data_IF_460218778990
#
_entry.id   IF_460218778990
#
_cell.length_a   1.000
_cell.length_b   1.000
_cell.length_c   1.000
_cell.angle_alpha   90.00
_cell.angle_beta   90.00
_cell.angle_gamma   90.00
#
_symmetry.space_group_name_H-M   'P 1'
#
loop_
_entity.id
_entity.type
_entity.pdbx_description
1 polymer ?
#
# COMPACT_ATOMS: atom_id res chain seq x y z
N UNK A 1 12.82 19.57 -0.59
CA UNK A 1 13.09 18.46 -0.38
C UNK A 1 14.55 17.81 -1.42
N UNK A 2 15.81 16.94 -1.20
CA UNK A 2 16.57 17.02 -2.30
C UNK A 2 16.20 16.21 -3.03
N UNK A 3 16.74 16.87 -4.48
CA UNK A 3 16.53 16.01 -5.89
C UNK A 3 18.00 15.31 -5.57
N UNK A 4 18.19 14.74 -5.32
CA UNK A 4 19.72 14.04 -5.19
C UNK A 4 19.10 12.43 -4.89
N UNK A 5 19.91 11.48 -5.59
CA UNK A 5 19.84 10.24 -5.76
C UNK A 5 21.08 9.39 -5.58
N UNK A 6 21.21 8.41 -5.11
CA UNK A 6 22.45 7.58 -5.38
C UNK A 6 22.20 6.40 -6.66
N UNK A 7 21.11 6.23 -7.10
CA UNK A 7 21.03 5.38 -8.59
C UNK A 7 19.60 6.99 -9.30
N UNK A 8 20.52 7.43 -10.42
CA UNK A 8 19.69 8.03 -11.09
C UNK A 8 18.72 7.52 -12.39
N UNK A 9 19.12 6.14 -12.95
CA UNK A 9 18.58 5.65 -13.35
C UNK A 9 17.54 5.04 -12.55
N UNK A 10 16.40 5.55 -13.07
CA UNK A 10 15.01 4.41 -12.43
C UNK A 10 14.38 2.80 -12.82
N UNK A 11 15.00 2.58 -14.06
CA UNK A 11 14.85 1.10 -14.26
C UNK A 11 16.14 0.29 -13.63
N UNK A 12 17.09 0.99 -13.44
CA UNK A 12 18.21 0.11 -12.98
C UNK A 12 18.04 -0.41 -11.40
N UNK A 13 17.60 1.09 -10.83
CA UNK A 13 16.93 1.02 -9.55
C UNK A 13 16.04 0.19 -8.79
N UNK A 14 14.56 -0.07 -9.83
CA UNK A 14 13.82 -0.77 -9.38
C UNK A 14 14.32 -2.04 -9.64
N UNK A 15 15.25 -2.23 -10.28
CA UNK A 15 15.63 -4.08 -10.76
C UNK A 15 16.67 -4.33 -9.38
N UNK A 16 17.62 -3.38 -9.08
CA UNK A 16 18.76 -3.52 -8.03
C UNK A 16 18.32 -3.77 -7.00
N UNK A 17 17.00 -2.59 -6.63
CA UNK A 17 16.23 -2.83 -5.29
C UNK A 17 15.65 -3.63 -4.85
N UNK A 18 14.92 -4.76 -6.03
CA UNK A 18 13.99 -5.95 -5.73
C UNK A 18 15.42 -7.49 -5.88
N UNK A 19 15.98 -7.12 -6.46
CA UNK A 19 17.45 -8.14 -6.02
C UNK A 19 18.02 -8.08 -4.61
N UNK A 20 18.08 -6.66 -4.44
CA UNK A 20 18.62 -6.46 -3.05
C UNK A 20 17.34 -7.47 -1.79
N UNK A 21 16.27 -7.71 -2.09
CA UNK A 21 15.69 -8.23 -1.01
C UNK A 21 15.75 -9.85 -1.11
N UNK A 22 16.20 -10.12 -2.60
CA UNK A 22 16.66 -11.88 -2.39
C UNK A 22 18.47 -12.09 -1.71
N UNK A 23 19.25 -10.80 -1.96
CA UNK A 23 20.47 -11.15 -0.66
C UNK A 23 19.68 -10.74 0.61
N UNK A 24 19.08 -10.15 0.85
CA UNK A 24 18.97 -9.98 2.78
C UNK A 24 18.06 -10.70 3.29
N UNK A 25 16.82 -11.65 2.16
CA UNK A 25 16.06 -12.50 2.51
C UNK A 25 16.34 -13.77 2.25
N UNK A 26 16.67 -14.79 2.30
CA UNK A 26 17.07 -15.70 1.43
C UNK A 26 15.57 -16.60 1.30
N UNK A 27 14.63 -16.51 1.99
CA UNK A 27 13.44 -16.71 2.22
C UNK A 27 12.69 -16.58 0.81
N UNK A 28 12.90 -15.33 -0.32
CA UNK A 28 12.67 -14.97 -1.34
C UNK A 28 13.19 -14.56 -2.39
N UNK A 29 12.62 -15.43 -3.64
CA UNK A 29 12.95 -15.50 -5.11
C UNK A 29 12.58 -14.35 -5.80
N UNK A 30 13.04 -14.10 -6.56
CA UNK A 30 12.75 -12.82 -7.77
C UNK A 30 12.99 -13.68 -9.05
N UNK A 31 11.62 -13.35 -10.15
CA UNK A 31 11.30 -13.16 -11.69
C UNK A 31 11.62 -11.84 -11.80
N UNK A 32 12.83 -11.61 -12.62
CA UNK A 32 13.93 -10.79 -12.96
C UNK A 32 12.75 -10.28 -13.85
N UNK A 33 12.75 -11.09 -15.36
CA UNK A 33 11.33 -10.43 -15.89
C UNK A 33 10.03 -9.93 -16.03
N UNK A 34 9.83 -10.22 -14.75
CA UNK A 34 8.49 -9.84 -14.64
C UNK A 34 8.42 -8.87 -13.33
N UNK A 35 9.61 -9.23 -12.71
CA UNK A 35 9.96 -7.77 -11.72
C UNK A 35 8.80 -8.33 -10.48
N UNK A 36 8.51 -9.63 -10.39
CA UNK A 36 7.34 -10.30 -9.12
C UNK A 36 8.69 -11.24 -8.32
N UNK A 37 8.29 -10.45 -6.78
CA UNK A 37 9.38 -10.95 -5.77
C UNK A 37 8.21 -12.02 -4.93
N UNK A 38 8.58 -13.35 -4.85
CA UNK A 38 7.78 -14.49 -4.22
C UNK A 38 8.38 -15.54 -3.25
N UNK A 39 7.94 -15.62 -2.45
CA UNK A 39 8.15 -16.88 -1.29
C UNK A 39 8.80 -18.15 -1.75
N UNK A 40 9.88 -18.49 -1.36
CA UNK A 40 10.20 -19.78 -1.96
C UNK A 40 9.28 -20.89 -1.52
N UNK A 41 9.26 -21.31 -2.37
CA UNK A 41 8.20 -23.11 -1.50
C UNK A 41 9.56 -23.95 -0.68
N UNK A 42 9.01 -23.88 0.35
CA UNK A 42 9.56 -24.86 1.46
C UNK A 42 9.41 -25.96 1.12
N UNK A 43 10.57 -27.22 1.22
CA UNK A 43 10.05 -28.82 0.84
C UNK A 43 8.62 -28.56 2.15
N UNK A 44 7.78 -29.63 1.87
CA UNK A 44 6.45 -30.24 3.14
C UNK A 44 5.76 -28.69 3.48
N UNK A 45 5.69 -27.63 2.76
CA UNK A 45 5.05 -26.44 3.08
C UNK A 45 3.05 -27.34 2.93
N UNK A 46 3.04 -26.82 3.86
CA UNK A 46 1.29 -26.78 3.98
C UNK A 46 0.64 -25.72 2.65
N UNK A 47 0.05 -26.67 1.92
CA UNK A 47 -0.69 -25.65 0.87
C UNK A 47 -2.07 -24.64 2.08
N UNK A 48 -2.06 -23.57 1.51
CA UNK A 48 -2.57 -22.22 2.46
C UNK A 48 -3.26 -21.01 0.86
N UNK A 49 -3.60 -20.43 1.18
CA UNK A 49 -4.38 -19.53 0.10
C UNK A 49 -3.49 -18.54 0.02
N UNK A 50 -3.02 -18.49 -1.10
CA UNK A 50 -1.90 -17.05 -1.66
C UNK A 50 -2.22 -16.24 -1.45
N UNK A 51 -1.66 -15.31 -1.04
CA UNK A 51 -1.92 -14.08 -1.20
C UNK A 51 -0.97 -12.76 -1.99
N UNK A 52 -1.40 -12.17 -3.06
CA UNK A 52 -0.48 -11.38 -4.06
C UNK A 52 -0.79 -9.89 -3.99
N UNK A 53 0.06 -9.15 -4.23
CA UNK A 53 -0.49 -7.86 -4.25
C UNK A 53 0.71 -6.97 -5.09
N UNK A 54 0.25 -5.76 -5.21
CA UNK A 54 1.74 -4.89 -6.03
C UNK A 54 0.83 -3.92 -6.47
N UNK A 55 2.10 -3.01 -7.39
CA UNK A 55 1.59 -1.73 -7.24
C UNK A 55 3.03 -1.32 -8.07
N UNK A 56 2.90 0.16 -8.16
CA UNK A 56 4.15 1.01 -8.87
C UNK A 56 5.51 0.97 -7.43
N UNK A 57 6.41 0.95 -8.20
CA UNK A 57 7.63 1.34 -6.84
C UNK A 57 7.84 2.11 -6.29
N UNK A 58 8.70 2.60 -5.37
CA UNK A 58 8.62 3.74 -5.02
C UNK A 58 8.00 3.79 -3.37
N UNK A 59 7.54 2.88 -3.22
CA UNK A 59 6.71 2.75 -1.78
C UNK A 59 7.30 1.81 -0.33
N UNK A 60 8.25 1.44 -1.06
CA UNK A 60 9.41 0.37 -0.15
C UNK A 60 9.26 0.82 1.56
N UNK A 61 8.91 -0.46 2.32
CA UNK A 61 9.04 -1.88 1.62
C UNK A 61 7.61 -2.31 0.99
N UNK A 62 6.47 -1.50 0.71
CA UNK A 62 5.48 -2.20 -0.06
C UNK A 62 6.14 -2.57 -1.47
N UNK A 63 5.21 -3.47 -1.92
CA UNK A 63 5.03 -4.25 -1.17
C UNK A 63 6.00 -5.45 -1.72
N UNK A 64 6.91 -5.29 -1.87
CA UNK A 64 8.11 -7.03 -2.25
C UNK A 64 8.68 -6.57 -1.35
N UNK A 65 9.22 -6.07 0.02
CA UNK A 65 9.70 -6.28 1.50
C UNK A 65 8.45 -7.12 2.43
N UNK A 66 7.57 -7.00 1.71
CA UNK A 66 6.02 -7.62 2.78
C UNK A 66 5.97 -9.08 2.25
N UNK A 67 7.05 -9.39 1.37
CA UNK A 67 6.77 -10.96 0.60
C UNK A 67 7.48 -12.17 1.88
N UNK A 68 6.64 -12.77 2.38
CA UNK A 68 6.93 -13.82 3.79
C UNK A 68 5.58 -14.12 4.39
N UNK A 69 6.42 -15.44 5.39
CA UNK A 69 5.43 -16.31 5.91
C UNK A 69 4.38 -15.47 6.88
N UNK A 70 2.90 -15.14 6.90
CA UNK A 70 1.88 -14.76 7.62
C UNK A 70 1.90 -13.50 6.65
N UNK A 71 2.10 -12.84 5.80
CA UNK A 71 1.78 -12.61 4.97
C UNK A 71 1.83 -12.25 3.16
N UNK A 72 2.41 -11.59 2.61
CA UNK A 72 2.85 -12.09 1.36
C UNK A 72 2.66 -13.41 0.55
N UNK A 73 2.38 -14.04 0.03
CA UNK A 73 3.43 -14.89 -0.58
C UNK A 73 3.75 -14.21 -2.09
N UNK A 74 3.37 -13.92 -2.88
CA UNK A 74 4.17 -12.98 -3.69
C UNK A 74 3.81 -11.34 -3.78
N UNK A 75 4.86 -10.61 -4.40
CA UNK A 75 4.20 -9.27 -4.63
C UNK A 75 4.82 -8.72 -6.25
N UNK A 76 4.18 -8.24 -7.07
CA UNK A 76 4.58 -7.35 -8.34
C UNK A 76 4.83 -5.99 -8.32
N UNK A 77 6.21 -5.83 -8.85
CA UNK A 77 6.22 -4.08 -8.92
C UNK A 77 6.25 -3.79 -10.49
N UNK A 78 5.79 -2.64 -10.20
CA UNK A 78 5.43 -2.03 -11.27
C UNK A 78 6.88 -0.78 -11.85
N UNK A 79 6.72 -0.33 -12.29
CA UNK A 79 8.06 1.42 -12.61
C UNK A 79 7.38 2.50 -11.07
N UNK A 80 8.37 3.13 -10.97
CA UNK A 80 8.36 4.43 -10.11
C UNK A 80 6.60 4.69 -10.03
N UNK A 81 6.25 4.77 -9.12
CA UNK A 81 4.98 4.95 -9.12
C UNK A 81 3.70 4.96 -10.45
N UNK A 82 3.81 3.66 -11.17
CA UNK A 82 3.09 3.26 -12.37
C UNK A 82 2.75 1.44 -11.96
N UNK A 83 1.78 1.55 -11.97
CA UNK A 83 0.69 -0.05 -12.24
C UNK A 83 1.77 -0.97 -12.63
N UNK A 84 2.30 -1.95 -12.10
CA UNK A 84 2.50 -3.33 -13.34
C UNK A 84 1.69 -3.40 -14.14
N UNK A 85 2.28 -4.32 -15.27
CA UNK A 85 1.43 -4.89 -16.12
C UNK A 85 -0.01 -5.81 -16.10
N UNK A 86 -1.29 -5.76 -16.70
CA UNK A 86 -2.01 -7.35 -16.33
C UNK A 86 -1.09 -8.89 -16.16
N UNK A 87 -0.36 -8.56 -17.40
CA UNK A 87 0.79 -9.94 -17.82
C UNK A 87 1.07 -10.37 -16.62
N UNK A 88 2.68 -9.14 -16.05
CA UNK A 88 2.80 -9.51 -14.88
C UNK A 88 1.82 -9.63 -13.46
N UNK A 89 1.00 -9.14 -13.39
CA UNK A 89 0.24 -9.74 -12.05
C UNK A 89 -0.53 -11.14 -12.81
N UNK A 90 -1.01 -11.39 -13.76
CA UNK A 90 -1.18 -12.81 -13.90
C UNK A 90 -0.43 -13.72 -14.04
N UNK A 91 1.23 -13.53 -14.36
CA UNK A 91 2.25 -14.11 -14.34
C UNK A 91 2.31 -14.75 -12.85
N UNK A 92 2.13 -13.76 -11.52
CA UNK A 92 2.61 -13.65 -10.53
C UNK A 92 1.22 -15.09 -9.77
N UNK A 93 0.15 -14.40 -9.99
CA UNK A 93 -0.91 -15.59 -9.86
C UNK A 93 -1.32 -16.85 -10.47
N UNK A 94 -0.80 -16.91 -11.67
CA UNK A 94 -1.06 -18.20 -11.89
C UNK A 94 0.36 -19.23 -12.15
N UNK A 95 1.62 -18.71 -11.56
CA UNK A 95 2.97 -19.23 -12.30
C UNK A 95 3.48 -19.13 -11.22
N UNK A 96 3.54 -17.94 -9.60
CA UNK A 96 4.49 -17.93 -8.81
C UNK A 96 3.99 -18.15 -7.47
N UNK A 97 2.65 -18.71 -7.27
CA UNK A 97 2.34 -19.13 -6.22
C UNK A 97 1.64 -20.41 -6.25
N UNK A 98 1.06 -20.59 -5.07
CA UNK A 98 0.23 -21.93 -5.19
C UNK A 98 -1.01 -21.96 -5.28
N UNK A 99 -1.83 -22.45 -6.22
CA UNK A 99 -3.14 -21.81 -6.27
C UNK A 99 -3.93 -23.06 -5.77
N UNK A 100 -3.53 -24.06 -5.31
CA UNK A 100 -4.23 -25.28 -5.03
C UNK A 100 -5.64 -25.22 -3.67
N UNK A 101 -5.38 -23.65 -2.82
CA UNK A 101 -6.23 -23.08 -1.86
C UNK A 101 -6.82 -22.23 -2.36
N UNK A 102 -6.39 -21.75 -3.53
CA UNK A 102 -7.18 -20.40 -3.91
C UNK A 102 -6.31 -19.10 -3.98
N UNK A 103 -6.45 -18.19 -4.24
CA UNK A 103 -5.44 -16.91 -4.56
C UNK A 103 -6.58 -15.65 -4.34
N UNK A 104 -5.87 -14.98 -3.03
CA UNK A 104 -6.60 -13.63 -2.70
C UNK A 104 -5.70 -12.89 -3.37
N UNK A 105 -6.01 -11.54 -4.30
CA UNK A 105 -5.42 -10.22 -4.56
C UNK A 105 -5.89 -9.31 -3.93
N UNK A 106 -5.06 -8.26 -3.05
CA UNK A 106 -5.22 -7.21 -2.60
C UNK A 106 -4.77 -6.11 -3.10
N UNK A 107 -5.58 -5.04 -3.50
CA UNK A 107 -4.67 -4.02 -4.66
C UNK A 107 -4.96 -2.65 -3.83
N UNK A 108 -4.45 -1.63 -3.86
CA UNK A 108 -4.82 -0.35 -3.25
C UNK A 108 -5.69 0.22 -4.36
N UNK A 109 -6.70 1.09 -3.64
CA UNK A 109 -7.67 1.78 -4.92
C UNK A 109 -7.45 2.72 -5.81
N UNK A 110 -6.38 2.65 -6.92
CA UNK A 110 -5.82 3.37 -7.56
C UNK A 110 -6.78 3.27 -9.52
N UNK A 111 -7.07 3.78 -9.81
CA UNK A 111 -7.34 3.59 -10.98
C UNK A 111 -6.47 2.90 -11.97
N UNK A 112 -5.60 2.81 -12.43
CA UNK A 112 -4.79 2.03 -12.86
C UNK A 112 -4.75 0.51 -12.25
N UNK A 113 -4.21 0.60 -11.17
CA UNK A 113 -4.21 -0.43 -10.10
C UNK A 113 -5.13 -1.60 -10.23
N UNK A 114 -6.42 -0.77 -9.99
CA UNK A 114 -7.31 -1.54 -9.84
C UNK A 114 -8.02 -2.61 -11.31
N UNK A 115 -7.64 -1.76 -12.31
CA UNK A 115 -7.85 -1.84 -14.03
C UNK A 115 -6.89 -3.24 -14.02
N UNK A 116 -5.96 -2.86 -13.93
CA UNK A 116 -4.61 -3.83 -14.02
C UNK A 116 -4.74 -4.99 -13.29
N UNK A 117 -5.19 -5.75 -11.70
CA UNK A 117 -4.89 -6.02 -11.06
C UNK A 117 -6.87 -7.19 -11.30
N UNK A 118 -7.53 -5.69 -11.77
CA UNK A 118 -8.91 -6.68 -11.97
C UNK A 118 -9.04 -7.55 -13.75
N UNK A 119 -8.44 -6.82 -14.51
CA UNK A 119 -7.70 -7.94 -15.42
C UNK A 119 -7.42 -8.89 -15.68
N UNK A 120 -6.09 -9.29 -14.77
CA UNK A 120 -5.51 -9.97 -14.42
C UNK A 120 -6.25 -11.42 -13.72
N UNK A 121 -7.11 -10.64 -12.50
CA UNK A 121 -7.78 -11.64 -11.82
C UNK A 121 -9.11 -12.47 -12.85
N UNK A 122 -9.41 -11.61 -13.34
CA UNK A 122 -10.77 -12.04 -14.81
C UNK A 122 -9.99 -12.93 -15.55
N UNK A 123 -8.76 -13.27 -15.53
CA UNK A 123 -8.01 -14.10 -16.75
C UNK A 123 -7.60 -15.16 -16.12
N UNK A 124 -7.25 -15.11 -14.86
CA UNK A 124 -6.91 -16.11 -13.94
C UNK A 124 -8.08 -17.02 -13.36
N UNK A 125 -9.61 -16.26 -13.24
CA UNK A 125 -10.62 -16.93 -13.08
C UNK A 125 -11.35 -17.73 -14.25
N UNK A 126 -10.64 -17.23 -15.50
CA UNK A 126 -11.34 -17.81 -16.67
C UNK A 126 -10.26 -18.78 -17.13
N UNK A 127 -8.71 -19.17 -16.28
CA UNK A 127 -8.08 -20.23 -16.65
C UNK A 127 -8.46 -21.66 -15.44
N UNK A 128 -9.83 -21.04 -14.62
CA UNK A 128 -9.96 -22.53 -13.50
C UNK A 128 -9.04 -22.03 -12.26
N UNK A 129 -8.49 -20.83 -11.85
CA UNK A 129 -8.09 -20.65 -11.00
C UNK A 129 -9.13 -19.68 -9.72
N UNK A 130 -9.17 -20.42 -8.49
CA UNK A 130 -10.12 -19.97 -8.20
C UNK A 130 -9.15 -18.38 -6.96
N UNK A 131 -9.94 -17.64 -7.72
CA UNK A 131 -9.20 -16.02 -7.54
C UNK A 131 -10.65 -15.02 -6.69
N UNK A 132 -10.16 -14.44 -5.91
CA UNK A 132 -10.91 -13.39 -4.14
C UNK A 132 -10.31 -11.97 -5.57
N UNK A 133 -10.89 -10.91 -4.74
CA UNK A 133 -10.26 -9.58 -5.20
C UNK A 133 -10.68 -8.85 -4.13
N UNK A 134 -9.42 -7.94 -3.20
CA UNK A 134 -10.49 -6.99 -2.21
C UNK A 134 -9.39 -5.65 -2.87
N UNK A 135 -10.22 -4.13 -2.81
CA UNK A 135 -9.49 -3.49 -3.09
C UNK A 135 -9.49 -2.80 -2.02
N UNK A 136 -8.26 -1.90 -1.33
CA UNK A 136 -8.17 -0.87 -0.05
C UNK A 136 -7.96 0.17 -0.45
N UNK A 137 -9.10 1.15 0.16
CA UNK A 137 -9.90 2.09 -0.02
C UNK A 137 -9.48 3.26 1.07
N UNK A 138 -8.51 3.29 2.03
CA UNK A 138 -8.70 3.81 3.46
C UNK A 138 -8.21 5.23 3.40
N UNK A 139 -7.71 5.96 2.80
CA UNK A 139 -7.14 7.75 2.40
C UNK A 139 -8.68 8.58 2.92
N UNK A 140 -8.58 9.25 3.98
CA UNK A 140 -10.00 10.30 4.16
C UNK A 140 -9.15 11.49 3.88
N UNK A 141 -8.16 11.67 3.62
CA UNK A 141 -7.76 13.13 3.20
C UNK A 141 -8.47 13.44 1.67
N UNK A 142 -9.11 12.84 1.18
CA UNK A 142 -9.63 13.23 0.08
C UNK A 142 -11.02 13.08 0.31
N UNK A 143 -12.23 13.55 0.61
CA UNK A 143 -13.29 13.32 1.38
C UNK A 143 -14.67 12.64 -0.28
N UNK A 144 -15.60 12.69 0.22
CA UNK A 144 -16.70 11.92 -0.78
C UNK A 144 -16.47 13.18 -2.26
N UNK A 145 -16.75 13.75 -1.70
CA UNK A 145 -17.28 15.36 -2.81
C UNK A 145 -15.85 15.17 -4.15
N UNK A 146 -14.63 15.30 -3.70
CA UNK A 146 -13.33 15.38 -4.30
C UNK A 146 -13.05 14.02 -4.86
N UNK A 147 -13.50 13.12 -4.44
CA UNK A 147 -12.85 11.54 -4.56
C UNK A 147 -14.12 10.97 -5.72
N UNK A 148 -15.24 11.64 -5.66
CA UNK A 148 -16.22 11.38 -7.34
C UNK A 148 -16.66 9.72 -6.81
N UNK A 149 -16.51 9.16 -8.31
CA UNK A 149 -17.32 7.77 -8.54
C UNK A 149 -16.32 6.97 -8.60
N UNK A 150 -14.40 7.35 -8.20
CA UNK A 150 -13.54 6.37 -8.02
C UNK A 150 -13.29 6.26 -6.82
N UNK A 151 -13.67 7.10 -5.56
CA UNK A 151 -14.14 6.71 -4.12
C UNK A 151 -12.09 7.10 -3.30
N UNK A 152 -12.09 6.90 -2.47
CA UNK A 152 -10.82 6.56 -1.27
C UNK A 152 -9.78 6.12 -2.04
N UNK A 153 -8.65 6.93 -1.63
CA UNK A 153 -7.68 6.42 -2.56
C UNK A 153 -6.99 5.16 -1.10
N UNK A 154 -6.32 4.03 -2.15
CA UNK A 154 -5.21 3.14 -1.12
C UNK A 154 -4.26 3.81 -0.24
N UNK A 155 -3.94 3.59 0.74
CA UNK A 155 -2.50 4.44 1.57
C UNK A 155 -2.07 3.22 2.58
N UNK A 156 -1.52 3.56 3.37
CA UNK A 156 -0.74 2.93 4.70
C UNK A 156 -1.62 1.64 5.20
N UNK A 157 -2.66 1.99 5.34
CA UNK A 157 -3.77 0.92 6.26
C UNK A 157 -3.94 -0.40 5.51
N UNK A 158 -3.74 -0.66 4.26
CA UNK A 158 -3.13 -1.82 2.64
C UNK A 158 -2.19 -3.03 3.92
N UNK A 159 -1.36 -2.03 4.22
CA UNK A 159 -0.53 -3.62 5.19
C UNK A 159 -1.28 -4.23 6.49
N UNK A 160 -2.47 -3.80 7.19
CA UNK A 160 -2.58 -4.17 8.23
C UNK A 160 -4.13 -5.40 7.29
N UNK A 161 -4.36 -4.79 6.24
CA UNK A 161 -5.40 -5.86 5.16
C UNK A 161 -4.46 -6.83 4.92
N UNK A 162 -3.34 -6.75 4.78
CA UNK A 162 -2.26 -7.65 4.23
C UNK A 162 -1.87 -8.33 5.60
N UNK A 163 -1.83 -7.96 6.60
CA UNK A 163 -0.93 -8.58 7.78
C UNK A 163 -2.40 -9.92 8.12
N UNK A 164 -3.87 -9.34 8.20
CA UNK A 164 -4.75 -9.73 8.52
C UNK A 164 -4.80 -11.01 7.96
N UNK A 165 -5.44 -10.88 6.26
CA UNK A 165 -5.15 -11.77 5.21
C UNK A 165 -4.34 -12.83 5.48
N UNK A 166 -2.82 -12.14 5.53
CA UNK A 166 -1.84 -13.21 5.49
C UNK A 166 -1.79 -14.26 6.74
N UNK A 167 -1.92 -13.71 8.13
CA UNK A 167 -2.34 -14.55 9.39
C UNK A 167 -3.40 -15.65 9.24
N UNK A 168 -4.32 -15.12 8.58
CA UNK A 168 -6.04 -16.36 8.51
C UNK A 168 -5.30 -17.11 7.47
N UNK A 169 -4.30 -16.90 6.13
CA UNK A 169 -4.25 -17.70 5.57
C UNK A 169 -3.13 -19.12 6.23
N UNK A 170 -2.10 -18.53 6.80
CA UNK A 170 -1.22 -19.10 7.48
C UNK A 170 -2.25 -19.95 8.79
N UNK A 171 -3.15 -19.89 8.82
CA UNK A 171 -3.88 -20.38 10.02
C UNK A 171 -4.73 -21.85 9.55
N UNK A 172 -4.31 -21.49 7.77
CA UNK A 172 -5.45 -22.70 7.13
C UNK A 172 -7.07 -22.26 6.74
N UNK A 173 -6.74 -21.14 7.02
CA UNK A 173 -8.44 -20.72 6.90
C UNK A 173 -8.87 -20.66 5.45
N UNK A 174 -10.27 -20.99 4.81
CA UNK A 174 -10.71 -20.60 3.39
C UNK A 174 -10.57 -19.72 2.78
N UNK A 175 -10.49 -19.91 1.08
CA UNK A 175 -9.98 -18.23 0.91
C UNK A 175 -11.54 -17.50 0.68
N UNK A 176 -12.50 -17.94 0.93
CA UNK A 176 -13.84 -16.77 1.32
C UNK A 176 -13.30 -16.60 2.73
N UNK A 177 -13.17 -16.83 3.73
CA UNK A 177 -12.94 -16.55 4.61
C UNK A 177 -11.73 -15.33 5.08
N UNK A 178 -10.63 -15.58 4.42
CA UNK A 178 -9.25 -14.90 4.35
C UNK A 178 -9.85 -13.74 3.39
N UNK A 179 -10.96 -13.86 2.30
CA UNK A 179 -11.33 -12.44 1.87
C UNK A 179 -12.28 -11.77 2.65
N UNK A 180 -13.00 -12.62 3.17
CA UNK A 180 -14.04 -11.84 3.53
C UNK A 180 -13.20 -10.68 4.98
N UNK A 181 -12.27 -11.44 5.55
CA UNK A 181 -11.70 -10.74 6.77
C UNK A 181 -10.81 -9.89 6.40
N UNK A 182 -9.94 -9.65 4.90
CA UNK A 182 -9.53 -8.41 4.38
C UNK A 182 -10.83 -7.19 4.26
N UNK A 183 -11.77 -7.91 3.38
CA UNK A 183 -12.87 -6.58 3.39
C UNK A 183 -13.19 -5.95 4.68
N UNK A 184 -13.36 -6.52 5.88
CA UNK A 184 -13.84 -6.43 6.80
C UNK A 184 -12.73 -5.42 7.71
N UNK A 185 -11.24 -5.61 7.55
CA UNK A 185 -10.47 -4.82 8.01
C UNK A 185 -10.40 -3.27 6.80
N UNK A 186 -10.93 -3.16 5.42
CA UNK A 186 -10.93 -2.80 4.83
C UNK A 186 -12.18 -1.55 4.73
N UNK A 187 -13.04 -2.26 5.31
CA UNK A 187 -14.08 -1.60 5.78
C UNK A 187 -14.23 -0.55 6.67
N UNK A 188 -13.00 -0.98 7.92
CA UNK A 188 -12.79 -0.49 9.02
C UNK A 188 -11.48 0.51 9.22
N UNK A 189 -10.97 0.66 8.29
CA UNK A 189 -9.72 1.49 8.06
C UNK A 189 -10.43 2.92 7.53
N UNK A 190 -9.12 3.66 8.57
CA UNK A 190 -9.16 5.45 7.86
C UNK A 190 -7.85 5.28 8.11
N UNK A 191 -7.07 6.49 6.91
CA UNK A 191 -5.74 6.88 6.80
C UNK A 191 -6.21 8.03 6.76
N UNK A 192 -4.73 8.92 6.72
CA UNK A 192 -4.65 10.63 6.53
C UNK A 192 -3.18 10.47 6.95
N UNK A 193 -2.33 11.33 5.73
CA UNK A 193 -1.30 11.30 5.51
C UNK A 193 -1.02 13.28 5.98
N UNK A 194 0.16 13.51 6.08
CA UNK A 194 0.70 15.00 6.06
C UNK A 194 1.98 14.78 5.52
N UNK A 195 2.49 16.13 5.00
CA UNK A 195 3.93 16.34 4.08
C UNK A 195 3.97 17.98 4.14
N UNK A 196 5.30 17.61 4.28
CA UNK A 196 6.86 18.90 3.89
C UNK A 196 6.87 19.46 2.62
N UNK A 197 6.88 18.37 1.94
CA UNK A 197 7.54 18.28 0.16
C UNK A 197 6.91 16.98 -0.17
N UNK A 198 7.05 17.70 -1.72
CA UNK A 198 6.84 16.45 -2.23
C UNK A 198 8.11 15.40 -2.68
N UNK A 199 7.93 13.99 -3.04
CA UNK A 199 9.01 13.40 -3.27
C UNK A 199 9.62 13.41 -4.86
N UNK A 200 10.93 13.50 -5.39
CA UNK A 200 11.53 13.35 -6.36
C UNK A 200 11.64 12.08 -6.98
N UNK A 201 10.98 12.08 -8.06
CA UNK A 201 11.82 10.66 -8.84
C UNK A 201 12.91 10.46 -9.63
N UNK A 202 13.87 9.68 -9.58
CA UNK A 202 15.21 9.74 -10.15
C UNK A 202 14.90 9.86 -11.64
N UNK A 203 16.07 10.52 -12.43
CA UNK A 203 15.72 10.97 -13.77
C UNK A 203 14.53 11.67 -14.54
N UNK A 204 13.73 12.10 -13.44
CA UNK A 204 12.90 13.39 -13.87
C UNK A 204 13.05 15.24 -13.53
N UNK A 205 12.54 15.86 -14.02
CA UNK A 205 12.89 17.02 -13.83
C UNK A 205 12.11 17.68 -12.75
N UNK A 206 12.84 18.22 -12.04
CA UNK A 206 12.03 18.93 -10.36
C UNK A 206 11.01 19.60 -10.95
N UNK A 207 10.21 19.82 -10.03
CA UNK A 207 8.62 20.65 -10.58
C UNK A 207 8.90 21.60 -9.49
N UNK A 208 8.66 22.85 -10.26
CA UNK A 208 8.97 23.90 -9.96
C UNK A 208 8.20 24.15 -8.45
N UNK A 209 6.81 23.70 -8.47
CA UNK A 209 5.97 23.84 -7.46
C UNK A 209 6.32 22.73 -6.31
N UNK A 210 7.29 21.95 -5.87
CA UNK A 210 7.60 20.80 -5.36
C UNK A 210 7.92 21.50 -4.18
N UNK A 211 8.16 22.75 -3.58
CA UNK A 211 8.79 22.97 -2.45
C UNK A 211 7.58 23.47 -1.58
N UNK A 212 6.66 23.18 -0.59
CA UNK A 212 5.92 23.97 0.77
C UNK A 212 6.55 25.45 0.59
N UNK A 213 6.60 26.63 1.62
CA UNK A 213 6.98 27.33 2.31
C UNK A 213 7.68 26.56 4.02
N UNK A 214 8.36 27.22 4.60
CA UNK A 214 8.75 27.20 5.81
C UNK A 214 7.78 26.91 6.61
N UNK A 215 7.44 26.50 7.51
CA UNK A 215 5.97 25.97 8.68
C UNK A 215 5.00 25.41 7.79
N UNK A 216 5.24 25.28 6.41
CA UNK A 216 3.83 25.08 5.73
C UNK A 216 3.91 22.62 5.67
N UNK A 217 2.27 22.72 5.90
CA UNK A 217 2.08 21.14 5.31
C UNK A 217 1.36 21.11 4.43
N UNK A 218 0.81 19.96 3.58
CA UNK A 218 -0.15 19.59 2.88
C UNK A 218 -0.22 18.39 3.27
N UNK A 219 -1.74 18.61 4.09
CA UNK A 219 -2.42 17.65 4.62
C UNK A 219 -3.52 16.65 3.39
N UNK A 220 -3.42 15.72 3.57
CA UNK A 220 -3.94 14.86 2.50
C UNK A 220 -3.29 14.66 1.13
N UNK A 221 -2.08 14.96 1.14
CA UNK A 221 -0.96 14.50 0.15
C UNK A 221 -1.06 13.26 -0.35
N UNK A 222 -1.60 12.76 -1.37
CA UNK A 222 -1.64 11.76 -1.83
C UNK A 222 0.13 10.72 -1.86
N UNK A 223 0.44 9.36 -2.03
CA UNK A 223 1.78 8.92 -1.46
C UNK A 223 2.34 9.14 -3.47
N UNK A 224 1.81 9.62 -4.60
CA UNK A 224 2.34 9.87 -5.72
C UNK A 224 2.55 11.36 -5.73
N UNK A 225 2.42 12.36 -4.86
CA UNK A 225 2.72 13.33 -4.69
C UNK A 225 0.97 14.50 -6.16
N UNK A 226 -0.06 13.41 -5.30
CA UNK A 226 -1.07 14.10 -5.25
C UNK A 226 -1.83 15.02 -4.74
N UNK A 227 -2.26 16.08 -5.31
CA UNK A 227 -2.52 17.41 -4.66
C UNK A 227 -3.75 16.78 -3.36
N UNK A 228 -3.04 17.21 -2.32
CA UNK A 228 -4.27 17.27 -1.05
C UNK A 228 -4.99 18.23 -0.91
N UNK A 229 -5.74 18.52 -0.29
CA UNK A 229 -6.95 19.46 -0.03
C UNK A 229 -6.42 20.78 0.83
N UNK A 230 -5.41 20.60 1.32
CA UNK A 230 -4.95 21.61 1.45
C UNK A 230 -3.84 22.28 2.15
N UNK A 231 -3.10 23.36 1.93
CA UNK A 231 -1.59 23.72 2.51
C UNK A 231 -1.79 24.55 3.62
N UNK A 232 -1.25 24.30 4.71
CA UNK A 232 -1.56 24.99 5.76
C UNK A 232 -0.14 25.63 6.13
N UNK A 233 0.04 26.57 7.23
CA UNK A 233 1.12 26.86 8.11
C UNK A 233 0.37 26.43 9.74
N UNK A 234 1.02 25.48 10.18
CA UNK A 234 0.89 24.68 11.45
C UNK A 234 1.45 23.72 12.37
N UNK A 235 1.06 24.18 13.64
CA UNK A 235 2.20 23.48 14.45
C UNK A 235 1.89 21.99 14.72
N UNK A 236 2.98 20.74 15.48
CA UNK A 236 2.20 19.64 15.33
C UNK A 236 1.34 19.21 16.12
N UNK A 237 0.96 19.73 17.01
CA UNK A 237 -0.18 19.06 17.99
C UNK A 237 -1.72 19.83 17.16
N UNK A 238 -2.09 21.01 16.57
CA UNK A 238 -2.57 21.33 15.67
C UNK A 238 -3.10 20.71 14.79
N UNK A 239 -1.91 20.16 14.24
CA UNK A 239 -1.86 18.97 12.63
C UNK A 239 -2.09 17.58 13.23
N UNK A 240 -2.05 17.09 14.05
CA UNK A 240 -2.29 15.75 14.73
C UNK A 240 -3.98 15.73 14.93
N UNK A 241 -4.32 16.94 15.91
CA UNK A 241 -5.27 17.47 16.25
C UNK A 241 -6.62 16.85 14.96
N UNK A 242 -6.40 17.76 14.10
CA UNK A 242 -6.87 18.24 12.92
C UNK A 242 -6.84 16.96 12.03
N UNK A 243 -5.88 15.96 11.89
CA UNK A 243 -5.92 14.81 11.21
C UNK A 243 -6.89 13.52 12.32
N UNK A 244 -7.33 13.56 13.39
CA UNK A 244 -7.47 12.96 14.39
C UNK A 244 -9.05 13.10 13.83
N UNK A 245 -9.07 14.31 13.75
CA UNK A 245 -10.60 14.89 13.46
C UNK A 245 -11.62 14.31 12.07
N UNK A 246 -10.46 14.35 11.19
CA UNK A 246 -10.79 13.64 9.95
C UNK A 246 -10.86 12.27 9.82
N UNK A 247 -10.48 11.77 10.95
CA UNK A 247 -10.31 10.01 11.00
C UNK A 247 -11.54 9.49 11.43
N UNK A 248 -11.64 10.81 13.01
CA UNK A 248 -12.72 9.90 13.56
C UNK A 248 -14.09 10.55 13.94
N UNK A 249 -14.11 11.85 13.32
CA UNK A 249 -15.34 12.28 13.24
C UNK A 249 -16.55 12.05 12.62
N UNK A 250 -17.77 11.54 13.52
CA UNK A 250 -18.67 10.45 12.50
C UNK A 250 -19.77 11.74 11.74
N UNK A 251 -19.56 12.79 12.15
CA UNK A 251 -20.59 14.76 11.52
C UNK A 251 -20.16 14.70 10.44
N UNK A 252 -18.61 14.38 10.06
CA UNK A 252 -18.07 15.12 9.06
C UNK A 252 -18.93 14.54 7.43
N UNK A 253 -19.51 14.93 7.04
CA UNK A 253 -20.21 14.56 6.27
C UNK A 253 -19.57 13.90 5.01
N UNK A 254 -18.53 14.66 4.47
CA UNK A 254 -17.16 14.59 3.31
C UNK A 254 -16.19 13.37 3.76
N UNK A 255 -16.30 13.01 5.41
CA UNK A 255 -15.48 12.01 5.96
C UNK A 255 -15.42 10.96 6.78
N UNK A 256 -16.77 11.28 6.92
CA UNK A 256 -16.98 9.90 8.18
C UNK A 256 -17.51 8.82 7.34
N UNK A 257 -16.14 8.10 7.05
CA UNK A 257 -15.98 6.74 6.43
C UNK A 257 -16.42 5.81 7.32
N UNK A 258 -16.19 5.98 8.88
CA UNK A 258 -16.73 4.42 9.31
C UNK A 258 -17.33 4.54 10.08
N UNK A 259 -18.40 3.68 9.62
CA UNK A 259 -19.51 3.40 10.29
C UNK A 259 -19.92 3.69 11.64
N UNK A 260 -19.56 3.45 12.71
CA UNK A 260 -19.29 3.83 14.18
C UNK A 260 -17.32 3.58 14.86
N UNK A 261 -17.82 4.57 15.63
CA UNK A 261 -15.91 4.77 16.49
C UNK A 261 -15.85 3.47 17.37
N UNK A 262 -14.69 2.49 17.55
CA UNK A 262 -14.02 1.55 17.80
C UNK A 262 -13.86 1.55 19.35
N UNK A 263 -14.02 0.47 20.16
CA UNK A 263 -14.16 0.20 21.48
C UNK A 263 -12.68 0.35 21.64
N UNK A 264 -11.80 -0.13 20.92
CA UNK A 264 -10.31 -0.70 20.91
C UNK A 264 -10.03 -0.12 19.37
N UNK A 265 -8.44 0.14 19.21
CA UNK A 265 -7.98 0.60 17.84
C UNK A 265 -6.38 -0.04 17.98
N UNK A 266 -6.19 -0.34 16.50
CA UNK A 266 -4.43 -0.63 15.86
C UNK A 266 -4.46 0.53 15.29
N UNK A 267 -3.40 1.87 15.98
CA UNK A 267 -2.61 3.03 15.22
C UNK A 267 -1.64 2.57 14.71
N UNK A 268 -1.29 2.80 13.32
CA UNK A 268 -0.32 2.81 12.67
C UNK A 268 0.11 4.04 12.55
N UNK A 269 1.69 4.92 12.95
CA UNK A 269 1.76 5.73 12.54
C UNK A 269 3.55 5.50 11.53
N UNK A 270 2.84 5.95 9.80
CA UNK A 270 3.51 5.59 9.04
C UNK A 270 4.34 6.71 8.40
N UNK A 271 5.92 6.64 8.43
CA UNK A 271 6.47 7.59 7.69
C UNK A 271 6.74 7.05 6.00
N UNK A 272 6.65 8.41 5.34
CA UNK A 272 6.52 8.39 4.14
C UNK A 272 7.83 8.12 3.07
N UNK A 273 8.95 8.64 4.52
CA UNK A 273 10.33 8.11 3.86
C UNK A 273 11.36 9.20 4.37
N UNK A 274 10.87 10.51 4.65
CA UNK A 274 11.50 11.63 4.71
C UNK A 274 11.90 12.08 5.69
N UNK A 275 11.26 11.41 7.14
CA UNK A 275 11.22 11.91 8.82
C UNK A 275 12.33 11.02 9.22
N UNK A 276 12.87 12.02 9.82
CA UNK A 276 13.82 11.17 11.24
C UNK A 276 12.86 10.02 12.10
N UNK A 277 13.56 8.64 12.50
CA UNK A 277 13.04 7.90 13.38
C UNK A 277 12.78 9.27 14.95
N UNK A 278 14.01 9.79 15.10
CA UNK A 278 14.20 10.91 16.27
C UNK A 278 12.54 12.09 15.97
N UNK A 279 11.86 12.39 15.40
CA UNK A 279 10.80 13.13 15.00
C UNK A 279 9.82 12.06 14.98
N UNK A 280 9.62 10.78 14.07
CA UNK A 280 8.44 9.47 14.52
C UNK A 280 8.23 9.83 15.41
N UNK A 281 9.35 9.13 16.77
CA UNK A 281 8.70 8.88 18.21
C UNK A 281 8.26 10.15 18.70
N UNK A 282 9.26 11.48 18.52
CA UNK A 282 8.08 13.13 18.85
C UNK A 282 7.05 12.64 18.35
N UNK A 283 6.78 12.50 17.21
CA UNK A 283 4.69 12.35 16.56
C UNK A 283 4.25 11.26 16.97
N UNK A 284 4.84 10.30 17.61
CA UNK A 284 3.95 9.04 18.05
C UNK A 284 3.54 9.62 19.41
N UNK A 285 4.65 10.09 20.05
CA UNK A 285 3.75 10.66 21.43
C UNK A 285 2.94 11.91 21.35
N UNK A 286 3.01 12.76 20.54
CA UNK A 286 1.79 13.64 20.09
C UNK A 286 0.48 13.26 20.03
N UNK A 287 0.91 11.83 18.91
CA UNK A 287 -0.60 11.06 18.24
C UNK A 287 -1.55 10.16 19.89
N UNK A 288 -0.59 9.98 20.79
CA UNK A 288 -1.01 8.93 21.84
C UNK A 288 -2.02 9.88 23.09
N UNK A 289 -0.74 11.37 23.23
CA UNK A 289 -1.32 12.28 24.22
C UNK A 289 -2.93 12.45 24.30
#
# INVERSE_FOLDING_TARGET
MSAKHFINDPAHLVATSLRGLTITNPSVALDVEHKIVYRRTLPHAVPQVSIVSGGGSGHEPSFSGMVGEGMLTAAVAGTIFASPSAEQIRTAIASRVDTSQGVLVIVMNYTRDVLKFGMAVERARAAGIAVEMVIVDDDVGVGRVKAGKVGRRGIAGTVVALKAAGALAAAGRPLDEVARAARLVSTNLASVGASLSHVHVPGRRIAEDSTLPLGYVEVGMGIHNEPGPERISIELPALISKMLGQLLDLNDKDRAFLGTLPTSTVLMVNNLGGVSVLELGGITTEVVS
#
